data_IF_455469784686
#
_entry.id   IF_455469784686
#
_cell.length_a   1.000
_cell.length_b   1.000
_cell.length_c   1.000
_cell.angle_alpha   90.00
_cell.angle_beta   90.00
_cell.angle_gamma   90.00
#
_symmetry.space_group_name_H-M   'P 1'
#
loop_
_entity.id
_entity.type
_entity.pdbx_description
1 polymer ?
#
# COMPACT_ATOMS: atom_id res chain seq x y z
N UNK A 1 48.33 26.06 11.28
CA UNK A 1 46.56 25.67 10.27
C UNK A 1 46.66 26.95 9.14
N UNK A 2 47.54 26.68 8.03
CA UNK A 2 47.40 27.47 6.56
C UNK A 2 46.11 27.88 6.23
N UNK A 3 45.81 28.71 5.95
CA UNK A 3 44.45 29.13 5.10
C UNK A 3 44.30 28.46 3.79
N UNK A 4 45.37 27.66 3.66
CA UNK A 4 45.63 27.30 2.05
C UNK A 4 45.18 25.91 2.41
N UNK A 5 45.44 25.29 3.60
CA UNK A 5 44.89 23.76 4.08
C UNK A 5 43.33 23.71 4.34
N UNK A 6 42.80 25.17 4.62
CA UNK A 6 41.19 24.73 4.68
C UNK A 6 40.72 24.85 3.57
N UNK A 7 41.63 25.60 2.25
CA UNK A 7 40.84 26.06 1.08
C UNK A 7 40.64 24.80 -0.03
N UNK A 8 41.93 23.90 0.19
CA UNK A 8 41.93 22.70 -0.46
C UNK A 8 40.97 21.63 -0.01
N UNK A 9 40.25 21.75 1.17
CA UNK A 9 39.36 21.06 1.92
C UNK A 9 38.24 21.30 1.24
N UNK A 10 37.69 22.78 0.37
CA UNK A 10 36.23 22.89 0.32
C UNK A 10 36.57 21.84 -1.37
N UNK A 11 37.04 21.61 -2.02
CA UNK A 11 37.17 21.27 -3.24
C UNK A 11 36.88 19.82 -3.39
N UNK A 12 37.16 19.35 -2.53
CA UNK A 12 37.44 17.72 -1.92
C UNK A 12 35.82 17.17 -1.34
N UNK A 13 34.83 18.09 -1.09
CA UNK A 13 33.35 17.66 -0.71
C UNK A 13 32.58 17.23 -1.77
N UNK A 14 31.88 15.97 -1.60
CA UNK A 14 31.39 15.53 -2.44
C UNK A 14 30.10 15.95 -2.97
N UNK A 15 29.70 16.28 -4.03
CA UNK A 15 28.56 17.09 -4.16
C UNK A 15 26.96 16.94 -3.97
N UNK A 16 26.79 18.10 -3.23
CA UNK A 16 25.72 18.72 -2.65
C UNK A 16 24.55 17.84 -3.58
N UNK A 17 24.26 16.19 -3.00
CA UNK A 17 23.18 15.48 -3.78
C UNK A 17 21.56 16.67 -4.34
N UNK A 18 21.56 16.54 -5.50
CA UNK A 18 20.36 17.29 -6.08
C UNK A 18 19.29 17.14 -5.69
N UNK A 19 18.19 17.93 -5.29
CA UNK A 19 16.65 17.54 -4.20
C UNK A 19 16.49 16.09 -5.08
N UNK A 20 16.54 16.10 -6.43
CA UNK A 20 15.85 14.95 -6.96
C UNK A 20 16.35 13.65 -6.48
N UNK A 21 17.52 13.34 -6.03
CA UNK A 21 17.99 12.34 -5.47
C UNK A 21 18.14 11.87 -4.27
N UNK A 22 16.99 13.03 -3.15
CA UNK A 22 16.70 13.01 -1.93
C UNK A 22 15.54 12.29 -1.47
N UNK A 23 15.41 11.36 -0.52
CA UNK A 23 14.18 10.91 -0.41
C UNK A 23 13.48 11.85 0.82
N UNK A 24 12.04 12.25 0.35
CA UNK A 24 11.55 12.72 0.89
C UNK A 24 11.34 12.46 2.11
N UNK A 25 11.75 13.06 3.68
CA UNK A 25 11.20 12.52 4.78
C UNK A 25 10.17 12.73 5.36
N UNK A 26 9.62 13.84 4.87
CA UNK A 26 7.62 14.06 5.40
C UNK A 26 7.14 13.09 4.56
N UNK A 27 7.46 12.77 3.28
CA UNK A 27 6.77 11.78 2.65
C UNK A 27 6.64 10.13 3.09
N UNK A 28 8.04 9.75 3.78
CA UNK A 28 8.41 8.55 4.08
C UNK A 28 7.54 8.65 5.62
N UNK A 29 7.70 9.77 6.76
CA UNK A 29 6.67 9.48 7.49
C UNK A 29 5.04 9.69 7.32
N UNK A 30 5.07 10.27 6.28
CA UNK A 30 3.42 9.73 6.04
C UNK A 30 3.10 8.54 6.17
N UNK A 31 3.66 8.27 4.87
CA UNK A 31 3.22 6.67 4.56
C UNK A 31 3.47 5.56 5.24
N UNK A 32 4.31 5.89 6.42
CA UNK A 32 4.10 4.73 7.89
C UNK A 32 3.37 5.39 8.48
N UNK A 33 2.92 6.38 8.71
CA UNK A 33 1.67 6.66 9.47
C UNK A 33 0.79 6.56 9.22
N UNK A 34 0.45 6.64 7.41
CA UNK A 34 -0.91 6.05 6.64
C UNK A 34 -1.08 4.40 6.81
N UNK A 35 -0.05 3.97 6.52
CA UNK A 35 0.12 2.34 6.71
C UNK A 35 -0.41 1.65 8.30
N UNK A 36 0.37 2.40 8.95
CA UNK A 36 0.12 2.12 10.77
C UNK A 36 -1.21 2.28 10.85
N UNK A 37 -2.12 3.46 10.45
CA UNK A 37 -3.43 3.92 10.51
C UNK A 37 -4.34 2.89 9.68
N UNK A 38 -4.61 2.72 8.62
CA UNK A 38 -4.58 1.81 7.39
C UNK A 38 -4.85 0.43 8.43
N UNK A 39 -3.72 0.10 9.27
CA UNK A 39 -3.70 -1.23 9.70
C UNK A 39 -4.64 -1.22 11.44
N UNK A 40 -4.75 -0.28 11.97
CA UNK A 40 -5.16 -0.15 13.02
C UNK A 40 -6.97 -0.28 12.74
N UNK A 41 -7.42 0.48 11.65
CA UNK A 41 -8.14 0.62 11.22
C UNK A 41 -9.43 -1.14 11.04
N UNK A 42 -8.52 -1.25 9.54
CA UNK A 42 -8.74 -2.96 9.92
C UNK A 42 -8.73 -3.53 10.51
N UNK A 43 -8.35 -3.68 11.40
CA UNK A 43 -8.06 -4.98 12.90
C UNK A 43 -9.17 -4.24 13.55
N UNK A 44 -9.39 -3.50 14.24
CA UNK A 44 -10.39 -2.69 15.28
C UNK A 44 -11.78 -2.59 14.84
N UNK A 45 -11.67 -1.63 13.23
CA UNK A 45 -13.47 -1.75 12.94
C UNK A 45 -13.30 -2.33 11.54
N UNK A 46 -13.11 -3.64 11.06
CA UNK A 46 -13.20 -4.30 9.73
C UNK A 46 -14.38 -4.09 8.62
N UNK A 47 -15.47 -3.62 9.74
CA UNK A 47 -16.69 -3.41 9.21
C UNK A 47 -17.13 -1.26 8.79
N UNK A 48 -16.07 -1.29 8.40
CA UNK A 48 -15.86 0.39 8.47
C UNK A 48 -16.20 0.54 6.75
N UNK A 49 -15.94 -0.43 6.21
CA UNK A 49 -16.42 -0.35 4.27
C UNK A 49 -17.78 -1.19 4.80
N UNK A 50 -18.89 -0.43 4.83
CA UNK A 50 -20.06 -0.89 4.73
C UNK A 50 -20.95 -0.12 3.38
N UNK A 51 -22.11 -0.46 3.16
CA UNK A 51 -22.84 -0.31 2.02
C UNK A 51 -24.29 -0.05 2.82
N UNK A 52 -24.68 0.90 3.53
CA UNK A 52 -25.97 1.59 3.58
C UNK A 52 -27.07 1.26 2.51
N UNK A 53 -27.99 0.35 3.05
CA UNK A 53 -29.35 0.24 2.16
C UNK A 53 -30.52 0.18 2.89
N UNK A 54 -31.77 1.35 2.58
CA UNK A 54 -32.89 1.60 2.80
C UNK A 54 -33.94 0.37 2.82
N UNK A 55 -34.11 -0.57 3.28
CA UNK A 55 -35.05 -1.63 4.09
C UNK A 55 -36.37 -1.34 4.33
N UNK A 56 -37.40 -0.57 3.54
CA UNK A 56 -38.83 -0.54 4.44
C UNK A 56 -38.89 0.56 5.67
N UNK A 57 -37.86 1.46 4.39
CA UNK A 57 -37.68 3.00 6.32
C UNK A 57 -36.21 3.07 6.86
N UNK A 58 -36.20 2.09 7.12
CA UNK A 58 -34.97 1.85 7.80
C UNK A 58 -33.56 1.99 7.24
N UNK A 59 -32.81 2.07 8.05
CA UNK A 59 -31.07 2.23 7.59
C UNK A 59 -30.15 0.91 7.70
N UNK A 60 -30.44 0.34 7.26
CA UNK A 60 -29.76 -0.89 7.51
C UNK A 60 -27.72 -0.84 6.67
N UNK A 61 -26.74 -0.99 7.84
CA UNK A 61 -25.17 -1.39 7.36
C UNK A 61 -24.80 -2.80 6.80
N UNK A 62 -24.74 -2.99 5.82
CA UNK A 62 -23.70 -4.05 5.73
C UNK A 62 -22.61 -4.12 5.06
N UNK A 63 -21.85 -4.64 6.22
CA UNK A 63 -20.08 -4.80 5.76
C UNK A 63 -19.71 -5.16 4.35
N UNK A 64 -18.92 -4.58 3.84
CA UNK A 64 -18.22 -5.61 2.80
C UNK A 64 -17.35 -6.11 2.79
N UNK A 65 -17.09 -6.38 3.95
CA UNK A 65 -15.60 -7.31 4.73
C UNK A 65 -16.27 -8.29 5.64
N UNK A 66 -16.47 -9.52 5.50
CA UNK A 66 -16.64 -10.48 6.73
C UNK A 66 -15.32 -10.04 7.88
N UNK A 67 -15.97 -9.34 9.12
CA UNK A 67 -14.63 -9.11 10.28
C UNK A 67 -14.62 -10.28 10.87
N UNK A 68 -15.04 -11.83 10.67
CA UNK A 68 -14.64 -12.72 11.11
C UNK A 68 -13.38 -13.20 10.38
N UNK A 69 -13.87 -13.21 9.39
CA UNK A 69 -12.68 -13.68 8.25
C UNK A 69 -11.31 -12.75 8.27
N UNK A 70 -11.84 -11.59 8.51
CA UNK A 70 -10.29 -10.68 8.39
C UNK A 70 -9.72 -10.96 9.95
N UNK A 71 -10.33 -10.92 10.64
CA UNK A 71 -9.59 -11.08 11.97
C UNK A 71 -9.10 -12.58 12.18
N UNK A 72 -9.33 -13.74 11.45
CA UNK A 72 -8.46 -15.12 11.11
C UNK A 72 -7.28 -15.02 10.43
N UNK A 73 -7.23 -13.75 9.60
CA UNK A 73 -6.02 -13.71 8.79
C UNK A 73 -5.33 -12.62 8.83
N UNK A 74 -5.56 -11.74 10.02
CA UNK A 74 -4.79 -10.63 10.73
C UNK A 74 -3.56 -10.72 10.83
N UNK A 75 -2.61 -11.55 10.48
CA UNK A 75 -1.42 -11.73 10.46
C UNK A 75 -0.60 -11.48 8.82
N UNK A 76 -1.69 -11.32 7.54
CA UNK A 76 -1.50 -11.34 6.18
C UNK A 76 -0.92 -9.66 6.50
N UNK A 77 -2.50 -8.51 6.98
CA UNK A 77 -2.15 -7.51 7.38
C UNK A 77 -0.91 -6.75 7.63
N UNK A 78 -1.03 -7.61 9.07
CA UNK A 78 0.50 -7.11 9.48
C UNK A 78 1.58 -7.23 8.63
N UNK A 79 1.60 -8.67 8.06
CA UNK A 79 2.83 -8.84 7.13
C UNK A 79 2.87 -7.99 6.08
N UNK A 80 2.14 -7.14 5.56
CA UNK A 80 1.95 -6.19 4.68
C UNK A 80 2.30 -4.80 4.84
N UNK A 81 1.93 -4.31 6.44
CA UNK A 81 2.11 -3.43 7.17
C UNK A 81 3.70 -3.00 7.44
N UNK A 82 4.28 -4.46 8.36
CA UNK A 82 5.45 -4.88 8.20
C UNK A 82 6.58 -4.66 7.08
N UNK A 83 6.36 -5.21 6.19
CA UNK A 83 7.29 -4.84 4.63
C UNK A 83 6.84 -3.44 4.38
N UNK A 84 6.20 -2.79 4.15
CA UNK A 84 5.61 -1.39 3.50
C UNK A 84 6.73 -0.28 4.54
N UNK A 85 6.16 -0.25 5.86
CA UNK A 85 7.15 0.14 6.58
C UNK A 85 8.59 0.07 6.64
N UNK A 86 9.27 -0.91 6.69
CA UNK A 86 10.27 -1.78 6.43
C UNK A 86 11.11 -0.90 5.49
N UNK A 87 10.16 -0.99 4.23
CA UNK A 87 10.83 -0.74 3.08
C UNK A 87 11.14 1.10 3.04
N UNK A 88 10.08 1.66 3.74
CA UNK A 88 9.86 3.15 4.13
C UNK A 88 10.98 4.14 4.67
N UNK A 89 11.22 2.89 5.97
CA UNK A 89 12.08 3.10 6.99
C UNK A 89 13.55 2.81 6.18
N UNK A 90 13.63 1.77 5.36
CA UNK A 90 15.34 1.49 4.62
C UNK A 90 15.47 2.99 3.88
N UNK A 91 14.36 3.58 3.23
CA UNK A 91 13.95 4.82 2.36
C UNK A 91 14.66 5.75 3.19
N UNK A 92 14.04 6.08 4.10
CA UNK A 92 14.29 6.98 5.37
C UNK A 92 16.30 7.31 5.47
N UNK A 93 16.48 6.03 6.02
CA UNK A 93 18.23 6.03 6.53
C UNK A 93 18.94 6.10 5.41
N UNK A 94 18.43 5.16 4.47
CA UNK A 94 19.52 5.55 2.67
C UNK A 94 19.54 7.15 2.32
N UNK A 95 18.36 7.71 2.70
CA UNK A 95 18.21 9.48 2.32
C UNK A 95 18.52 9.97 0.80
N UNK A 96 18.66 8.85 -0.27
CA UNK A 96 19.04 8.89 -1.91
C UNK A 96 18.49 7.45 -2.39
N UNK A 97 18.15 7.92 -3.26
CA UNK A 97 18.07 6.37 -4.56
C UNK A 97 19.32 6.22 -5.14
N UNK A 98 19.58 4.61 -4.43
CA UNK A 98 20.66 4.20 -4.75
C UNK A 98 20.49 2.64 -5.06
N UNK A 99 21.03 1.46 -5.91
CA UNK A 99 21.24 0.40 -6.40
C UNK A 99 20.45 -0.79 -4.75
N UNK A 100 20.83 -0.45 -4.12
CA UNK A 100 20.16 -1.08 -2.99
C UNK A 100 19.23 -0.81 -2.48
N UNK A 101 19.14 0.25 -2.13
CA UNK A 101 17.67 0.80 -2.02
C UNK A 101 16.43 0.20 -2.77
N UNK A 102 16.98 -0.14 -4.30
CA UNK A 102 15.58 -0.40 -5.42
C UNK A 102 15.65 -1.69 -5.36
N UNK A 103 16.65 -2.27 -5.34
CA UNK A 103 16.43 -4.18 -4.58
C UNK A 103 15.30 -4.11 -3.45
N UNK A 104 16.04 -3.72 -2.57
CA UNK A 104 15.10 -3.77 -1.01
C UNK A 104 13.90 -3.57 -1.04
N UNK A 105 13.51 -2.38 -1.77
CA UNK A 105 11.97 -1.42 -1.79
C UNK A 105 11.35 -2.95 -2.75
N UNK A 106 11.67 -3.51 -3.87
CA UNK A 106 11.23 -4.23 -4.68
C UNK A 106 11.12 -5.45 -4.03
N UNK A 107 11.96 -5.67 -3.42
CA UNK A 107 11.27 -7.17 -2.66
C UNK A 107 10.36 -7.39 -1.67
N UNK A 108 10.84 -5.85 -0.78
CA UNK A 108 9.61 -5.43 0.05
C UNK A 108 8.11 -5.08 -0.36
N UNK A 109 8.36 -4.56 -1.55
CA UNK A 109 6.91 -4.58 -1.93
C UNK A 109 6.56 -5.82 -3.05
N UNK A 110 7.07 -6.64 -3.57
CA UNK A 110 6.67 -8.28 -3.98
C UNK A 110 6.35 -9.44 -2.79
N UNK A 111 6.82 -9.16 -1.03
CA UNK A 111 6.56 -9.56 -0.28
C UNK A 111 5.17 -9.16 0.35
N UNK A 112 5.22 -7.36 0.37
CA UNK A 112 3.58 -6.93 0.76
C UNK A 112 2.61 -7.34 -0.37
N UNK A 113 3.33 -7.09 -1.63
CA UNK A 113 2.10 -7.79 -2.57
C UNK A 113 1.59 -9.57 -2.39
N UNK A 114 2.47 -10.39 -2.24
CA UNK A 114 2.23 -11.65 -1.72
C UNK A 114 1.41 -11.94 -0.39
N UNK A 115 1.56 -11.16 0.72
CA UNK A 115 0.80 -11.02 1.49
C UNK A 115 -0.70 -10.67 0.95
N UNK A 116 -0.85 -9.37 0.19
CA UNK A 116 -2.16 -9.16 0.06
C UNK A 116 -2.97 -9.83 -1.13
N UNK A 117 -1.97 -10.34 -1.46
CA UNK A 117 -2.94 -11.69 -2.79
C UNK A 117 -2.87 -12.87 -1.50
N UNK A 118 -2.61 -12.83 -0.79
CA UNK A 118 -3.53 -14.05 -0.35
C UNK A 118 -4.92 -13.86 0.49
N UNK A 119 -4.44 -12.23 1.17
CA UNK A 119 -5.62 -12.06 1.92
C UNK A 119 -6.70 -11.51 0.90
N UNK A 120 -6.67 -11.23 -0.37
CA UNK A 120 -7.67 -11.08 -1.29
C UNK A 120 -8.43 -12.17 -1.94
N UNK A 121 -7.27 -13.03 -1.52
CA UNK A 121 -8.12 -14.71 -1.91
C UNK A 121 -8.66 -15.77 -0.87
N UNK A 122 -8.57 -15.00 0.33
CA UNK A 122 -8.95 -15.78 1.40
C UNK A 122 -10.91 -15.71 1.13
N UNK A 123 -11.08 -17.08 1.44
CA UNK A 123 -12.48 -17.66 1.35
C UNK A 123 -13.59 -16.97 2.55
N UNK A 124 -14.61 -16.21 1.77
CA UNK A 124 -15.54 -15.88 2.88
C UNK A 124 -14.73 -14.84 3.18
N UNK A 125 -13.62 -13.82 2.68
CA UNK A 125 -13.62 -12.62 2.60
C UNK A 125 -14.28 -11.43 2.87
N UNK A 126 -15.25 -11.40 1.50
CA UNK A 126 -16.52 -10.96 0.78
C UNK A 126 -17.33 -10.88 1.86
N UNK A 127 -18.88 -10.20 2.21
CA UNK A 127 -20.16 -10.77 2.60
C UNK A 127 -20.55 -11.15 1.53
N UNK A 128 -21.01 -12.12 1.38
CA UNK A 128 -22.43 -12.57 0.88
C UNK A 128 -23.46 -11.61 0.58
N UNK A 129 -23.92 -11.34 1.89
CA UNK A 129 -25.47 -10.85 1.92
C UNK A 129 -25.43 -9.70 1.41
N UNK A 130 -24.28 -8.64 1.19
CA UNK A 130 -23.91 -7.58 0.05
C UNK A 130 -25.09 -7.54 -0.74
N UNK A 131 -24.83 -9.20 -1.93
CA UNK A 131 -25.33 -9.19 -2.76
C UNK A 131 -26.40 -8.95 -2.97
N UNK A 132 -27.56 -10.38 -2.61
CA UNK A 132 -28.89 -9.57 -2.49
C UNK A 132 -29.68 -8.04 -1.74
N UNK A 133 -28.64 -7.76 -1.18
CA UNK A 133 -29.08 -6.24 -0.79
C UNK A 133 -28.84 -5.45 -1.95
N UNK A 134 -27.75 -5.46 -2.34
CA UNK A 134 -27.81 -4.60 -3.82
C UNK A 134 -28.82 -4.86 -4.62
N UNK A 135 -28.98 -6.40 -4.68
CA UNK A 135 -29.95 -6.48 -6.43
C UNK A 135 -31.34 -6.16 -5.88
N UNK A 136 -31.77 -6.07 -4.27
CA UNK A 136 -33.10 -5.36 -4.01
C UNK A 136 -33.28 -3.61 -4.03
N UNK A 137 -31.81 -2.85 -4.29
CA UNK A 137 -31.78 -1.62 -4.67
C UNK A 137 -32.21 -1.12 -6.52
N UNK A 138 -31.08 -2.11 -6.88
CA UNK A 138 -31.26 -2.27 -8.53
C UNK A 138 -32.67 -2.89 -9.40
N UNK A 139 -33.56 -3.52 -8.53
CA UNK A 139 -34.80 -3.86 -8.73
C UNK A 139 -34.44 -5.41 -9.46
N UNK A 140 -33.41 -5.93 -9.51
CA UNK A 140 -32.83 -7.71 -10.03
C UNK A 140 -32.32 -7.05 -11.99
N UNK A 141 -32.29 -5.63 -12.02
CA UNK A 141 -31.85 -5.16 -13.27
C UNK A 141 -30.30 -5.98 -13.54
N UNK A 142 -29.42 -5.96 -12.38
CA UNK A 142 -28.05 -5.66 -12.73
C UNK A 142 -27.28 -6.75 -11.81
N UNK A 143 -27.36 -8.32 -12.74
CA UNK A 143 -26.10 -9.30 -12.57
C UNK A 143 -24.66 -8.17 -12.79
N UNK A 144 -23.95 -7.29 -13.14
CA UNK A 144 -23.17 -6.40 -13.30
C UNK A 144 -23.03 -6.18 -12.17
N UNK A 145 -23.52 -5.63 -11.12
CA UNK A 145 -23.12 -5.32 -9.63
C UNK A 145 -22.69 -6.42 -8.58
N UNK A 146 -23.28 -7.61 -8.93
CA UNK A 146 -22.85 -8.97 -8.27
C UNK A 146 -21.60 -9.17 -9.16
N UNK A 147 -21.51 -9.01 -10.59
CA UNK A 147 -20.27 -9.83 -11.26
C UNK A 147 -18.97 -8.47 -10.57
N UNK A 148 -18.75 -7.18 -10.45
CA UNK A 148 -18.41 -5.85 -9.81
C UNK A 148 -17.64 -6.47 -8.76
N UNK A 149 -18.65 -6.92 -7.60
CA UNK A 149 -18.19 -6.98 -6.35
C UNK A 149 -17.33 -8.54 -6.39
N UNK A 150 -18.38 -9.58 -6.87
CA UNK A 150 -17.19 -10.60 -6.78
C UNK A 150 -16.08 -10.83 -7.52
N UNK A 151 -15.93 -9.87 -8.34
CA UNK A 151 -14.36 -9.60 -9.50
C UNK A 151 -13.55 -8.66 -8.82
N UNK A 152 -14.30 -7.88 -8.26
CA UNK A 152 -13.14 -6.69 -7.34
C UNK A 152 -11.74 -7.15 -6.68
N UNK A 153 -12.04 -8.14 -6.21
CA UNK A 153 -10.45 -8.33 -5.82
C UNK A 153 -9.60 -9.01 -6.64
N UNK A 154 -9.82 -9.42 -7.67
CA UNK A 154 -9.00 -9.90 -8.71
C UNK A 154 -8.67 -8.44 -9.87
N UNK A 155 -9.62 -7.53 -10.22
CA UNK A 155 -9.45 -6.17 -10.43
C UNK A 155 -8.40 -5.56 -9.48
N UNK A 156 -8.65 -5.10 -8.25
CA UNK A 156 -7.96 -4.61 -7.36
C UNK A 156 -6.05 -5.27 -7.33
N UNK A 157 -6.38 -6.94 -7.48
CA UNK A 157 -5.08 -7.13 -7.11
C UNK A 157 -4.07 -6.54 -8.59
N UNK A 158 -4.96 -6.28 -10.01
CA UNK A 158 -4.12 -5.86 -11.39
C UNK A 158 -3.92 -4.46 -10.42
N UNK A 159 -4.47 -3.80 -10.13
CA UNK A 159 -4.04 -2.61 -10.08
C UNK A 159 -3.12 -2.63 -9.45
N UNK A 160 -3.13 -3.24 -8.30
CA UNK A 160 -2.17 -3.16 -7.29
C UNK A 160 -0.68 -3.87 -7.55
N UNK A 161 -0.83 -4.58 -8.77
CA UNK A 161 0.05 -4.97 -9.31
C UNK A 161 0.86 -4.51 -10.61
N UNK A 162 -0.04 -3.80 -10.77
CA UNK A 162 0.18 -2.61 -11.90
C UNK A 162 1.14 -1.21 -11.25
N UNK A 163 0.62 -0.84 -10.10
CA UNK A 163 1.63 0.04 -9.14
C UNK A 163 2.47 0.05 -9.00
N UNK A 164 3.05 -1.57 -8.26
CA UNK A 164 4.19 -2.61 -7.97
C UNK A 164 5.26 -1.98 -8.99
N UNK A 165 5.01 -2.90 -10.41
CA UNK A 165 5.51 -2.57 -11.45
C UNK A 165 6.22 -0.82 -11.91
N UNK A 166 5.35 0.11 -11.76
CA UNK A 166 5.45 1.36 -11.94
C UNK A 166 6.53 1.66 -10.92
N UNK A 167 5.98 1.42 -9.57
CA UNK A 167 6.98 1.94 -8.58
C UNK A 167 8.37 1.37 -8.83
N UNK A 168 8.69 0.15 -8.32
CA UNK A 168 9.97 -0.30 -9.05
C UNK A 168 10.39 -0.18 -9.92
N UNK A 169 9.60 0.44 -11.34
CA UNK A 169 10.62 0.60 -12.44
C UNK A 169 10.82 2.18 -11.92
N UNK A 170 10.35 2.77 -11.34
CA UNK A 170 10.69 4.46 -11.31
C UNK A 170 11.77 4.26 -10.32
N UNK A 171 12.07 3.75 -9.33
CA UNK A 171 12.88 3.38 -7.86
C UNK A 171 14.15 3.22 -8.97
N UNK A 172 13.71 2.43 -9.80
CA UNK A 172 15.00 1.28 -10.44
C UNK A 172 16.00 2.67 -11.28
N UNK A 173 14.90 3.13 -11.92
CA UNK A 173 15.35 4.15 -13.02
C UNK A 173 15.85 5.35 -12.26
N UNK A 174 15.51 5.82 -11.24
CA UNK A 174 16.26 6.75 -10.88
C UNK A 174 17.50 6.16 -9.92
N UNK A 175 17.49 5.12 -9.25
CA UNK A 175 18.79 4.51 -9.11
C UNK A 175 19.78 4.57 -9.86
N UNK A 176 19.46 4.14 -11.00
CA UNK A 176 20.44 4.17 -12.30
C UNK A 176 20.63 5.50 -12.09
N UNK A 177 19.88 6.61 -12.65
CA UNK A 177 20.72 7.60 -12.95
C UNK A 177 21.44 8.73 -12.13
N UNK A 178 21.25 8.13 -10.54
CA UNK A 178 22.04 9.32 -9.55
C UNK A 178 22.93 8.51 -8.63
N UNK A 179 22.95 6.90 -8.92
CA UNK A 179 24.16 5.84 -8.19
C UNK A 179 25.28 6.07 -8.92
N UNK A 180 25.85 7.12 -8.68
CA UNK A 180 27.18 7.15 -9.09
C UNK A 180 28.00 7.17 -8.23
#
# INVERSE_FOLDING_TARGET
ISLEDINGSWENLPPVPVKQERIGKGETIAGVCLSVAFLIVFLIVPQILCVIVNQGGQKVSIPILNAQTVRSVWFLLIGMVIFGVGRDLFGYFEGRYTRRLAVVTGIADLLSFICFFFFLNTPGLVNTDIIPAIDSLFQGKDMFIAKVITGFPGVFLLVMALILVLDFGTNLYKAMKYDR
#
